data_IF_364613749698
#
_entry.id   IF_364613749698
#
_cell.length_a   1.000
_cell.length_b   1.000
_cell.length_c   1.000
_cell.angle_alpha   90.00
_cell.angle_beta   90.00
_cell.angle_gamma   90.00
#
_symmetry.space_group_name_H-M   'P 1'
#
loop_
_entity.id
_entity.type
_entity.pdbx_description
1 polymer ?
#
# COMPACT_ATOMS: atom_id res chain seq x y z
N UNK A 1 0.58 11.92 -6.96
CA UNK A 1 0.57 12.22 -8.17
C UNK A 1 1.57 12.70 -9.23
N UNK A 2 1.51 11.78 -10.03
CA UNK A 2 2.62 11.73 -10.95
C UNK A 2 3.28 13.26 -11.30
N UNK A 3 4.40 14.02 -11.03
CA UNK A 3 4.84 14.96 -11.19
C UNK A 3 4.81 15.90 -10.26
N UNK A 4 3.29 15.99 -9.60
CA UNK A 4 3.49 17.03 -8.62
C UNK A 4 3.96 16.56 -7.41
N UNK A 5 3.93 15.40 -7.20
CA UNK A 5 4.37 14.39 -5.90
C UNK A 5 2.92 15.04 -4.68
N UNK A 6 1.82 15.10 -5.06
CA UNK A 6 0.92 15.33 -3.98
C UNK A 6 0.37 14.46 -3.77
N UNK A 7 -0.68 13.49 -2.47
CA UNK A 7 -1.18 13.17 -1.88
C UNK A 7 -2.40 13.23 -2.61
N UNK A 8 -3.02 12.20 -3.00
CA UNK A 8 -4.71 12.25 -3.17
C UNK A 8 -5.97 12.82 -2.18
N UNK A 9 -5.29 12.41 -0.51
CA UNK A 9 -5.93 13.10 0.40
C UNK A 9 -6.14 15.06 -0.21
N UNK A 10 -4.77 15.14 -0.14
CA UNK A 10 -4.60 17.06 -0.72
C UNK A 10 -5.26 17.25 -2.27
N UNK A 11 -5.65 16.20 -3.22
CA UNK A 11 -6.47 16.78 -4.19
C UNK A 11 -7.53 16.77 -4.06
N UNK A 12 -8.16 16.15 -3.26
CA UNK A 12 -9.43 16.03 -2.79
C UNK A 12 -10.12 16.90 -2.02
N UNK A 13 -8.77 17.52 -1.31
CA UNK A 13 -9.11 18.66 -0.48
C UNK A 13 -9.33 19.93 -1.17
N UNK A 14 -8.62 19.84 -1.85
CA UNK A 14 -8.48 21.05 -3.39
C UNK A 14 -9.71 21.41 -4.11
N UNK A 15 -10.12 20.01 -4.56
CA UNK A 15 -10.88 19.55 -5.83
C UNK A 15 -12.39 19.72 -5.00
N UNK A 16 -12.80 19.62 -4.07
CA UNK A 16 -14.25 19.09 -3.35
C UNK A 16 -13.98 20.87 -2.38
N UNK A 17 -15.13 21.11 -2.88
CA UNK A 17 -15.22 22.54 -1.52
C UNK A 17 -15.56 22.33 -0.14
N UNK A 18 -15.13 22.80 0.60
CA UNK A 18 -15.27 22.34 2.15
C UNK A 18 -16.72 22.43 2.60
N UNK A 19 -17.63 23.22 2.08
CA UNK A 19 -18.83 22.94 2.04
C UNK A 19 -19.47 21.99 1.77
N UNK A 20 -19.14 20.96 1.06
CA UNK A 20 -19.51 19.63 0.53
C UNK A 20 -18.84 18.60 0.66
N UNK A 21 -17.61 18.57 1.55
CA UNK A 21 -17.17 17.26 2.16
C UNK A 21 -16.77 16.81 3.62
N UNK A 22 -16.89 16.17 4.33
CA UNK A 22 -16.30 15.94 5.71
C UNK A 22 -14.57 15.76 5.29
N UNK A 23 -13.68 15.48 6.52
CA UNK A 23 -12.87 14.83 6.32
C UNK A 23 -12.27 13.89 5.44
N UNK A 24 -11.44 14.01 4.98
CA UNK A 24 -11.00 12.76 3.96
C UNK A 24 -10.24 11.43 4.97
N UNK A 25 -10.86 10.16 4.21
CA UNK A 25 -10.65 8.93 4.81
C UNK A 25 -9.85 8.01 4.14
N UNK A 26 -8.59 8.11 4.06
CA UNK A 26 -7.62 6.70 3.72
C UNK A 26 -7.80 5.67 4.17
N UNK A 27 -8.28 4.34 3.08
CA UNK A 27 -8.69 3.23 3.54
C UNK A 27 -7.10 2.55 2.90
N UNK A 28 -6.46 1.89 3.97
CA UNK A 28 -5.36 0.90 3.29
C UNK A 28 -4.65 -0.13 3.96
N UNK A 29 -4.19 -1.35 3.65
CA UNK A 29 -3.52 -2.42 4.25
C UNK A 29 -3.77 -3.69 3.41
N UNK A 30 -3.13 -5.04 4.13
CA UNK A 30 -3.14 -5.98 3.10
C UNK A 30 -4.70 -6.66 2.61
N UNK A 31 -4.84 -6.60 1.60
CA UNK A 31 -6.28 -6.33 1.42
C UNK A 31 -6.19 -6.80 0.03
N UNK A 32 -5.85 -8.05 -0.34
CA UNK A 32 -5.92 -8.35 -1.78
C UNK A 32 -7.73 -8.94 -2.17
N UNK A 33 -7.55 -8.02 -3.49
CA UNK A 33 -9.45 -8.88 -4.05
C UNK A 33 -9.68 -10.22 -3.64
N UNK A 34 -8.93 -10.85 -4.30
CA UNK A 34 -9.30 -12.52 -4.53
C UNK A 34 -9.16 -12.80 -3.27
N UNK A 35 -8.51 -12.87 -1.51
CA UNK A 35 -8.66 -13.19 -0.24
C UNK A 35 -10.05 -12.71 0.12
N UNK A 36 -10.43 -11.39 -0.24
CA UNK A 36 -11.67 -10.41 0.26
C UNK A 36 -12.93 -10.88 -0.20
N UNK A 37 -12.64 -11.60 -1.57
CA UNK A 37 -14.05 -11.86 -2.16
C UNK A 37 -14.31 -13.07 -1.75
N UNK A 38 -13.62 -13.95 -0.98
CA UNK A 38 -13.66 -15.36 -0.30
C UNK A 38 -14.14 -15.42 0.97
N UNK A 39 -14.25 -14.31 1.50
CA UNK A 39 -14.14 -13.81 3.20
C UNK A 39 -13.16 -14.35 3.75
N UNK A 40 -11.83 -14.25 3.32
CA UNK A 40 -11.19 -14.52 4.01
C UNK A 40 -10.31 -13.23 5.15
N UNK A 41 -9.92 -13.79 6.28
CA UNK A 41 -9.81 -12.80 7.45
C UNK A 41 -8.76 -11.53 7.13
N UNK A 42 -9.42 -9.98 6.89
CA UNK A 42 -8.80 -9.24 6.14
C UNK A 42 -8.69 -8.05 7.25
N UNK A 43 -7.42 -7.23 7.55
CA UNK A 43 -7.68 -5.99 8.60
C UNK A 43 -6.77 -5.45 8.08
N UNK A 44 -7.63 -3.95 8.00
CA UNK A 44 -7.07 -2.77 7.59
C UNK A 44 -7.19 -1.46 8.13
N UNK A 45 -6.41 -0.78 7.70
CA UNK A 45 -6.66 1.17 8.74
C UNK A 45 -7.12 1.82 7.71
N UNK A 46 -8.14 2.59 8.32
CA UNK A 46 -8.96 3.54 8.09
C UNK A 46 -8.21 5.11 8.78
N UNK A 47 -7.98 5.90 8.22
CA UNK A 47 -7.33 7.08 8.57
C UNK A 47 -7.57 8.52 8.60
N UNK A 48 -7.63 9.51 9.29
CA UNK A 48 -8.56 10.90 8.92
C UNK A 48 -7.77 11.60 10.19
N UNK A 49 -8.09 12.64 9.65
CA UNK A 49 -7.18 13.79 10.71
C UNK A 49 -8.28 14.09 11.63
N UNK A 50 -9.60 13.86 11.55
CA UNK A 50 -10.44 13.62 12.49
C UNK A 50 -11.32 12.27 13.02
N UNK A 51 -10.93 11.89 13.39
CA UNK A 51 -10.85 10.26 14.11
C UNK A 51 -12.33 9.80 14.43
N UNK A 52 -13.14 10.58 14.61
CA UNK A 52 -14.78 10.04 14.63
C UNK A 52 -14.68 10.11 13.27
N UNK A 53 -14.55 10.32 12.58
CA UNK A 53 -14.65 10.68 10.65
C UNK A 53 -13.97 9.22 10.69
N UNK A 54 -13.15 8.75 11.05
CA UNK A 54 -12.24 7.49 10.98
C UNK A 54 -13.13 6.27 11.41
N UNK A 55 -13.68 6.58 12.94
CA UNK A 55 -14.78 5.66 13.42
C UNK A 55 -16.21 5.31 12.31
N UNK A 56 -16.50 6.43 12.18
CA UNK A 56 -17.74 6.32 11.01
C UNK A 56 -17.26 5.53 9.92
N UNK A 57 -16.35 5.75 9.52
CA UNK A 57 -16.09 4.62 8.10
C UNK A 57 -15.59 3.18 8.66
N UNK A 58 -14.74 2.90 10.07
CA UNK A 58 -14.83 1.42 10.77
C UNK A 58 -15.91 1.25 11.06
N UNK A 59 -17.16 1.77 11.36
CA UNK A 59 -18.23 0.96 11.39
C UNK A 59 -19.34 0.91 10.35
N UNK A 60 -19.32 1.20 9.19
CA UNK A 60 -19.93 0.98 7.87
C UNK A 60 -19.21 -0.25 6.97
N UNK A 61 -17.88 -0.60 7.37
CA UNK A 61 -17.20 -1.47 6.81
C UNK A 61 -16.63 -2.54 7.49
N UNK A 62 -16.23 -2.45 9.04
CA UNK A 62 -16.41 -3.45 9.64
C UNK A 62 -17.14 -4.60 9.48
N UNK A 63 -17.18 -5.92 9.44
CA UNK A 63 -17.98 -6.90 9.67
C UNK A 63 -17.04 -8.60 10.19
N UNK A 64 -17.60 -9.64 10.31
CA UNK A 64 -16.98 -10.74 10.79
C UNK A 64 -15.52 -11.12 10.01
N UNK A 65 -15.28 -11.01 8.79
CA UNK A 65 -13.88 -11.25 8.26
C UNK A 65 -13.50 -9.95 7.67
N UNK A 66 -13.97 -9.25 7.45
CA UNK A 66 -13.15 -7.39 7.28
C UNK A 66 -13.43 -6.46 8.37
N UNK A 67 -11.96 -5.84 9.05
CA UNK A 67 -12.37 -5.16 9.92
C UNK A 67 -10.84 -3.82 9.25
N UNK A 68 -11.44 -2.58 10.09
CA UNK A 68 -10.97 -1.52 10.12
C UNK A 68 -10.23 -1.43 11.51
N UNK A 69 -9.12 -0.90 11.63
CA UNK A 69 -8.41 -0.02 12.60
C UNK A 69 -8.35 1.23 11.67
N UNK A 70 -8.75 2.17 13.18
CA UNK A 70 -8.47 4.06 13.14
C UNK A 70 -7.18 4.11 13.03
N UNK A 71 -6.68 5.05 12.60
CA UNK A 71 -5.27 5.83 12.86
C UNK A 71 -5.72 7.33 12.39
N UNK A 72 -4.90 8.39 13.22
CA UNK A 72 -5.12 9.85 12.67
C UNK A 72 -3.74 10.25 11.78
N UNK A 73 -3.25 9.35 11.61
CA UNK A 73 -1.81 9.57 10.32
C UNK A 73 -2.32 9.19 8.95
N UNK A 74 -2.69 10.21 8.41
CA UNK A 74 -3.10 10.21 6.84
C UNK A 74 -1.99 10.49 6.03
N UNK A 75 -0.81 10.69 6.31
CA UNK A 75 0.37 11.16 5.72
C UNK A 75 1.23 9.92 5.74
N UNK A 76 1.25 8.89 6.68
CA UNK A 76 1.87 7.88 7.22
C UNK A 76 1.10 6.86 6.21
N UNK A 77 -0.31 6.84 6.23
CA UNK A 77 -1.11 5.50 5.15
C UNK A 77 -0.94 5.67 4.21
N UNK A 78 -1.03 6.67 3.47
CA UNK A 78 -1.09 7.20 1.96
C UNK A 78 0.43 7.20 1.47
N UNK A 79 1.36 7.28 2.54
CA UNK A 79 3.13 7.19 1.33
C UNK A 79 3.03 5.84 1.51
N UNK A 80 2.81 5.37 2.82
CA UNK A 80 2.78 3.78 2.73
C UNK A 80 2.47 2.70 2.04
N UNK A 81 1.43 3.33 1.67
CA UNK A 81 0.74 2.44 0.65
C UNK A 81 1.43 2.68 -0.97
N UNK A 82 1.45 3.99 -1.46
CA UNK A 82 2.01 4.22 -2.71
C UNK A 82 3.76 3.78 -2.79
N UNK A 83 4.78 3.99 -1.49
CA UNK A 83 5.94 3.41 -1.40
C UNK A 83 6.22 2.03 -1.20
N UNK A 84 5.49 1.26 -1.06
CA UNK A 84 5.60 -0.46 -0.68
C UNK A 84 5.87 -1.00 -1.81
N UNK A 85 4.83 -0.16 -3.46
CA UNK A 85 4.89 -0.74 -4.83
C UNK A 85 6.44 -1.13 -5.18
N UNK A 86 7.48 0.01 -5.02
CA UNK A 86 8.46 -0.37 -5.50
C UNK A 86 9.73 -1.23 -4.60
N UNK A 87 9.05 -1.66 -3.49
CA UNK A 87 9.69 -2.97 -2.77
C UNK A 87 9.09 -4.29 -3.38
N UNK A 88 7.86 -4.77 -3.24
CA UNK A 88 6.99 -5.49 -4.26
C UNK A 88 8.01 -5.99 -5.56
N UNK A 89 8.06 -4.80 -6.34
CA UNK A 89 8.71 -4.84 -8.02
C UNK A 89 10.27 -5.67 -7.21
N UNK A 90 11.12 -4.69 -6.47
CA UNK A 90 12.38 -5.49 -6.40
C UNK A 90 11.91 -7.07 -5.99
N UNK A 91 11.05 -6.94 -4.60
CA UNK A 91 11.02 -8.05 -4.23
C UNK A 91 10.85 -9.34 -5.36
N UNK A 92 9.95 -9.14 -6.10
CA UNK A 92 9.58 -9.70 -7.54
C UNK A 92 10.86 -10.32 -8.08
N UNK A 93 11.25 -9.12 -8.48
CA UNK A 93 12.83 -9.00 -9.28
C UNK A 93 13.67 -9.98 -9.03
N UNK A 94 14.09 -9.96 -7.60
CA UNK A 94 14.74 -10.91 -6.86
C UNK A 94 14.29 -12.84 -6.86
N UNK A 95 13.10 -12.58 -6.77
CA UNK A 95 12.36 -14.27 -7.08
C UNK A 95 13.09 -14.64 -8.31
N UNK A 96 12.56 -13.54 -9.46
CA UNK A 96 12.66 -14.03 -10.98
C UNK A 96 14.40 -14.32 -11.50
N UNK A 97 15.10 -13.68 -10.73
CA UNK A 97 16.68 -13.78 -10.52
C UNK A 97 17.33 -15.43 -9.91
N UNK A 98 16.37 -16.28 -9.19
CA UNK A 98 16.51 -17.25 -8.55
C UNK A 98 16.88 -17.35 -7.21
N UNK A 99 16.68 -15.90 -6.92
CA UNK A 99 17.18 -15.70 -5.08
C UNK A 99 16.01 -16.32 -4.67
N UNK A 100 16.79 -16.78 -3.13
CA UNK A 100 15.91 -17.43 -2.02
C UNK A 100 14.60 -15.98 -0.78
N UNK A 101 14.73 -16.67 -0.19
CA UNK A 101 14.05 -16.27 1.11
C UNK A 101 14.60 -15.17 1.85
N UNK A 102 16.31 -15.37 2.19
CA UNK A 102 16.65 -14.35 3.00
C UNK A 102 17.12 -13.31 1.95
N UNK A 103 16.84 -13.13 0.85
CA UNK A 103 17.31 -12.24 -0.27
C UNK A 103 16.00 -11.06 -0.10
N UNK A 104 15.33 -11.77 -0.60
CA UNK A 104 13.61 -10.97 -0.09
C UNK A 104 13.42 -10.68 0.77
N UNK A 105 13.56 -11.38 2.32
CA UNK A 105 13.12 -10.73 3.32
C UNK A 105 14.63 -9.23 3.26
N UNK A 106 15.88 -9.69 3.43
CA UNK A 106 17.05 -8.79 3.41
C UNK A 106 15.93 -6.94 2.19
N UNK A 107 15.56 -7.37 1.57
CA UNK A 107 14.95 -6.03 0.66
C UNK A 107 13.98 -5.53 0.78
N UNK A 108 12.50 -6.56 1.91
CA UNK A 108 11.59 -6.04 2.19
C UNK A 108 11.61 -4.97 3.96
N UNK A 109 12.79 -5.34 4.67
CA UNK A 109 13.24 -4.92 5.81
C UNK A 109 13.71 -3.76 5.55
N UNK A 110 15.37 -3.81 4.60
CA UNK A 110 15.47 -2.56 4.32
C UNK A 110 14.91 -1.36 3.20
N UNK A 111 13.69 -1.88 2.59
CA UNK A 111 12.76 -1.08 1.85
C UNK A 111 12.20 -0.73 2.99
N UNK A 112 11.32 -1.15 4.28
CA UNK A 112 10.48 -0.83 4.78
C UNK A 112 11.34 0.58 5.88
N UNK A 113 12.70 0.24 6.10
CA UNK A 113 13.35 1.22 6.79
C UNK A 113 13.74 2.63 5.86
N UNK A 114 13.79 2.30 4.92
CA UNK A 114 13.76 3.76 3.87
C UNK A 114 12.34 4.28 3.42
N UNK A 115 11.10 3.87 3.34
CA UNK A 115 9.74 4.33 3.49
C UNK A 115 9.68 4.57 4.32
N UNK A 116 9.95 4.22 5.55
CA UNK A 116 9.68 4.84 6.95
C UNK A 116 10.45 6.31 7.30
N UNK A 117 11.54 6.27 6.61
CA UNK A 117 12.85 7.54 6.99
C UNK A 117 11.97 8.85 6.05
N UNK A 118 11.44 7.96 4.22
CA UNK A 118 10.99 9.44 3.89
C UNK A 118 10.02 9.77 4.13
N UNK A 119 8.77 9.07 4.85
CA UNK A 119 7.90 9.22 5.12
C UNK A 119 7.59 9.58 7.10
N UNK A 120 8.25 9.63 7.73
CA UNK A 120 9.16 10.71 8.32
C UNK A 120 9.39 12.23 8.06
N UNK A 121 9.87 12.35 7.27
CA UNK A 121 10.45 13.60 6.62
C UNK A 121 9.34 14.60 5.78
N UNK A 122 8.18 13.60 5.01
CA UNK A 122 6.94 13.85 4.91
C UNK A 122 6.41 14.31 5.77
N UNK A 123 6.14 14.03 7.30
CA UNK A 123 5.92 14.71 8.18
C UNK A 123 4.48 13.26 9.39
N UNK A 124 4.92 11.82 8.90
CA UNK A 124 3.96 11.10 8.70
C UNK A 124 4.59 10.74 10.25
N UNK A 125 4.39 9.77 10.86
CA UNK A 125 4.06 8.78 12.18
C UNK A 125 5.12 7.47 12.07
N UNK A 126 6.10 7.45 12.63
CA UNK A 126 6.99 5.99 12.05
C UNK A 126 6.54 5.29 12.78
N UNK A 127 5.49 5.10 13.69
CA UNK A 127 4.63 4.21 14.20
C UNK A 127 3.70 3.10 13.23
N UNK A 128 3.08 4.41 12.23
CA UNK A 128 2.28 3.89 11.48
C UNK A 128 2.98 2.71 10.01
N UNK A 129 4.59 2.94 10.11
CA UNK A 129 5.07 2.19 9.64
C UNK A 129 5.10 0.73 9.84
N UNK A 130 4.93 0.47 11.04
CA UNK A 130 5.00 -0.92 11.57
C UNK A 130 3.44 -1.31 11.74
N UNK A 131 2.63 -0.66 11.41
CA UNK A 131 0.79 -1.22 11.44
C UNK A 131 0.75 -1.58 10.08
N UNK A 132 -0.65 -2.12 10.18
CA UNK A 132 -1.13 -2.79 8.94
C UNK A 132 -1.07 -2.00 7.48
N UNK A 133 -0.96 -0.55 7.44
CA UNK A 133 -0.90 0.12 5.99
C UNK A 133 0.50 -0.23 5.93
N UNK A 134 1.85 -0.24 7.13
CA UNK A 134 3.36 0.04 6.87
C UNK A 134 3.56 -1.92 6.29
N UNK A 135 3.83 -1.90 7.29
CA UNK A 135 4.43 -3.26 7.04
C UNK A 135 3.95 -4.50 6.97
N UNK A 136 2.56 -4.46 7.23
CA UNK A 136 1.37 -5.63 6.97
C UNK A 136 0.90 -5.54 5.33
N UNK A 137 0.81 -4.69 4.64
CA UNK A 137 0.78 -4.30 3.54
C UNK A 137 1.75 -4.49 2.55
N UNK A 138 3.35 -4.05 2.93
CA UNK A 138 4.29 -4.48 2.33
C UNK A 138 4.70 -6.15 2.57
N UNK A 139 4.47 -7.10 3.45
CA UNK A 139 4.64 -7.99 3.57
C UNK A 139 3.92 -8.83 2.41
N UNK A 140 2.64 -8.49 2.28
CA UNK A 140 1.81 -8.99 1.42
C UNK A 140 1.84 -9.11 -0.05
N UNK A 141 2.28 -7.26 -0.51
CA UNK A 141 2.24 -7.33 -1.53
C UNK A 141 3.55 -7.43 -2.08
N UNK A 142 4.82 -7.40 -0.99
CA UNK A 142 6.26 -7.99 -1.93
C UNK A 142 6.44 -9.54 -1.85
N UNK A 143 5.38 -10.64 -1.29
CA UNK A 143 5.83 -12.07 -1.35
C UNK A 143 4.60 -12.57 -2.23
N UNK A 144 3.28 -11.79 -2.42
CA UNK A 144 1.83 -12.73 -2.90
C UNK A 144 2.64 -12.16 -4.23
N UNK A 145 1.78 -13.48 -5.07
CA UNK A 145 1.71 -13.57 -6.07
C UNK A 145 0.31 -13.06 -6.96
N UNK A 146 -0.31 -12.49 -6.09
CA UNK A 146 -1.42 -11.88 -6.07
C UNK A 146 -0.94 -10.30 -6.83
N UNK A 147 -0.42 -9.85 -6.12
CA UNK A 147 0.35 -8.12 -6.18
C UNK A 147 0.99 -8.21 -7.81
N UNK A 148 0.19 -7.56 -8.49
CA UNK A 148 1.00 -6.93 -9.77
C UNK A 148 2.35 -6.68 -10.31
N UNK A 149 2.66 -5.66 -8.70
CA UNK A 149 3.74 -5.25 -9.14
C UNK A 149 5.08 -6.47 -8.85
N UNK A 150 5.21 -7.21 -7.80
CA UNK A 150 5.78 -8.17 -7.11
C UNK A 150 5.61 -9.19 -8.82
N UNK A 151 4.48 -9.60 -9.48
CA UNK A 151 4.84 -10.20 -10.63
C UNK A 151 5.21 -9.48 -11.45
N UNK A 152 5.10 -8.13 -12.16
CA UNK A 152 5.94 -7.57 -13.16
C UNK A 152 7.28 -7.31 -12.68
N UNK A 153 7.57 -7.45 -11.46
CA UNK A 153 9.35 -7.64 -11.22
C UNK A 153 9.77 -8.78 -11.78
N UNK A 154 9.13 -10.28 -11.03
CA UNK A 154 9.12 -11.25 -11.12
C UNK A 154 9.73 -11.66 -12.65
N UNK A 155 8.86 -11.54 -13.52
CA UNK A 155 8.49 -11.15 -15.18
C UNK A 155 10.21 -10.65 -15.50
N UNK A 156 10.96 -9.50 -14.80
CA UNK A 156 11.96 -8.66 -15.54
C UNK A 156 13.17 -9.48 -14.79
N UNK A 157 12.91 -9.68 -13.33
CA UNK A 157 13.75 -10.70 -13.00
C UNK A 157 14.60 -11.82 -14.11
N UNK A 158 13.01 -12.39 -14.56
CA UNK A 158 13.58 -13.31 -15.67
C UNK A 158 14.19 -13.01 -17.12
N UNK A 159 14.70 -11.28 -17.04
CA UNK A 159 14.56 -10.92 -17.96
C UNK A 159 13.84 -10.61 -19.53
N UNK A 160 11.78 -10.44 -18.90
CA UNK A 160 11.40 -10.40 -19.71
C UNK A 160 10.94 -9.26 -19.77
N UNK A 161 11.04 -7.91 -21.23
CA UNK A 161 11.00 -6.45 -21.75
C UNK A 161 9.76 -6.08 -21.17
N UNK A 162 9.56 -4.66 -20.42
CA UNK A 162 8.86 -4.32 -19.70
C UNK A 162 7.45 -3.76 -20.91
N UNK A 163 7.82 -3.41 -21.77
CA UNK A 163 6.80 -3.36 -23.01
C UNK A 163 5.82 -4.52 -23.14
N UNK A 164 6.61 -6.32 -22.98
CA UNK A 164 5.57 -7.04 -23.14
C UNK A 164 5.23 -7.54 -21.93
N UNK A 165 5.82 -6.69 -20.43
CA UNK A 165 4.85 -7.30 -19.45
C UNK A 165 4.02 -6.66 -19.23
N UNK A 166 3.86 -5.44 -19.58
CA UNK A 166 2.49 -4.51 -19.76
C UNK A 166 1.76 -5.04 -20.78
N UNK A 167 1.94 -5.38 -21.83
CA UNK A 167 0.91 -5.79 -22.85
C UNK A 167 0.43 -7.13 -22.46
N UNK A 168 1.14 -8.47 -21.50
CA UNK A 168 0.40 -9.15 -21.09
C UNK A 168 -0.50 -9.11 -20.02
N UNK A 169 0.04 -8.52 -18.92
CA UNK A 169 -0.43 -8.03 -17.76
C UNK A 169 -1.84 -7.41 -17.71
N UNK A 170 -2.14 -6.61 -18.89
CA UNK A 170 -3.53 -6.24 -19.22
C UNK A 170 -4.14 -4.99 -17.92
N UNK A 171 -3.22 -4.95 -16.44
CA UNK A 171 -3.33 -4.02 -15.83
C UNK A 171 -2.05 -2.85 -15.77
N UNK A 172 -2.44 -1.56 -15.20
CA UNK A 172 -1.50 -0.87 -14.56
C UNK A 172 -0.38 -1.89 -13.83
N UNK A 173 0.94 -1.46 -13.94
CA UNK A 173 2.01 -1.73 -12.76
C UNK A 173 2.24 -0.17 -11.99
N UNK A 174 2.00 0.18 -11.11
CA UNK A 174 1.88 1.15 -10.20
C UNK A 174 3.55 1.34 -9.31
#
# INVERSE_FOLDING_TARGET
EPGTHERLSTILEEEIPEKLRSDIVVVSGPSHAEETIVRDITLITAASKDLEVARYVQGIFSNNYFRLYTNSDVIGVETAGALKNIIAVGAGALHGMGYGDNAKAAVITRGLAEITRLGVKLGADPLTYSGLSGVGDLIVTGTSIHSRNWRAGDALGRGEKLEDIERNMGMVIE
#
